data_IF_672449630342
#
_entry.id   IF_672449630342
#
_cell.length_a   1.000
_cell.length_b   1.000
_cell.length_c   1.000
_cell.angle_alpha   90.00
_cell.angle_beta   90.00
_cell.angle_gamma   90.00
#
_symmetry.space_group_name_H-M   'P 1'
#
loop_
_entity.id
_entity.type
_entity.pdbx_description
1 polymer ?
#
# COMPACT_ATOMS: atom_id res chain seq x y z
N UNK A 1 -3.57 34.88 6.12
CA UNK A 1 -4.72 33.59 5.25
C UNK A 1 -3.90 32.86 5.76
N UNK A 2 -4.66 31.98 6.63
CA UNK A 2 -4.48 30.71 7.46
C UNK A 2 -5.44 29.89 6.97
N UNK A 3 -4.82 29.31 5.47
CA UNK A 3 -5.68 27.99 4.92
C UNK A 3 -5.08 27.14 4.64
N UNK A 4 -5.16 26.00 5.78
CA UNK A 4 -5.33 24.46 5.86
C UNK A 4 -5.63 24.41 7.18
N UNK A 5 -7.05 24.06 6.96
CA UNK A 5 -7.34 22.88 8.54
C UNK A 5 -6.59 21.39 8.91
N UNK A 6 -6.29 21.59 9.53
CA UNK A 6 -5.40 20.52 10.48
C UNK A 6 -6.53 19.15 10.30
N UNK A 7 -6.22 18.07 9.43
CA UNK A 7 -7.33 16.79 9.47
C UNK A 7 -6.81 16.28 10.31
N UNK A 8 -7.28 16.48 11.60
CA UNK A 8 -7.18 16.01 12.85
C UNK A 8 -7.73 14.89 12.61
N UNK A 9 -7.29 13.26 12.46
CA UNK A 9 -8.19 12.51 12.47
C UNK A 9 -7.76 11.24 11.67
N UNK A 10 -7.29 11.28 10.84
CA UNK A 10 -6.25 9.85 10.22
C UNK A 10 -5.10 9.67 10.68
N UNK A 11 -5.10 8.39 11.56
CA UNK A 11 -4.25 7.90 11.97
C UNK A 11 -3.73 6.32 11.53
N UNK A 12 -3.72 6.39 9.76
CA UNK A 12 -3.07 5.67 9.15
C UNK A 12 -3.79 5.14 7.74
N UNK A 13 -3.33 4.01 7.29
CA UNK A 13 -4.50 3.13 6.16
C UNK A 13 -4.11 2.06 5.94
N UNK A 14 -4.82 1.33 5.35
CA UNK A 14 -4.80 0.00 5.14
C UNK A 14 -5.29 -0.05 3.36
N UNK A 15 -4.36 -0.97 2.58
CA UNK A 15 -4.86 -1.63 1.41
C UNK A 15 -5.24 -3.07 1.33
N UNK A 16 -5.59 -3.28 0.24
CA UNK A 16 -5.92 -5.12 -0.18
C UNK A 16 -4.91 -5.34 -0.98
N UNK A 17 -3.84 -6.28 0.28
CA UNK A 17 -2.99 -7.50 -0.69
C UNK A 17 -3.49 -8.79 -0.09
N UNK A 18 -3.20 -9.34 -2.03
CA UNK A 18 -3.89 -10.98 -1.95
C UNK A 18 -2.94 -11.56 -0.41
N UNK A 19 -3.32 -12.77 -0.23
CA UNK A 19 -2.96 -13.53 0.77
C UNK A 19 -1.76 -14.20 0.18
N UNK A 20 -1.75 -14.50 -1.13
CA UNK A 20 -0.10 -14.93 -1.58
C UNK A 20 1.25 -14.32 -1.15
N UNK A 21 0.98 -12.94 -1.53
CA UNK A 21 1.70 -11.82 -0.84
C UNK A 21 2.08 -11.18 0.56
N UNK A 22 1.05 -11.61 1.37
CA UNK A 22 1.14 -11.04 2.30
C UNK A 22 2.31 -11.64 3.54
N UNK A 23 2.43 -13.06 3.36
CA UNK A 23 3.42 -13.10 4.64
C UNK A 23 4.79 -12.98 4.03
N UNK A 24 5.29 -12.53 2.94
CA UNK A 24 6.03 -11.83 2.59
C UNK A 24 6.29 -10.62 3.76
N UNK A 25 5.68 -9.63 3.90
CA UNK A 25 6.08 -8.81 4.98
C UNK A 25 6.27 -9.32 6.27
N UNK A 26 6.01 -10.70 6.85
CA UNK A 26 6.15 -11.14 8.29
C UNK A 26 7.30 -11.57 7.82
N UNK A 27 8.02 -12.22 7.01
CA UNK A 27 8.92 -13.01 6.02
C UNK A 27 10.18 -12.29 6.18
N UNK A 28 10.01 -10.61 6.63
CA UNK A 28 11.53 -9.45 6.05
C UNK A 28 10.92 -8.63 4.79
N UNK A 29 9.91 -8.58 4.10
CA UNK A 29 9.73 -7.11 3.08
C UNK A 29 9.17 -6.60 3.56
N UNK A 30 9.50 -5.20 3.75
CA UNK A 30 9.20 -4.07 4.28
C UNK A 30 8.90 -2.92 3.32
N UNK A 31 8.99 -2.71 2.09
CA UNK A 31 8.42 -2.21 0.62
C UNK A 31 7.07 -2.34 0.41
N UNK A 32 5.83 -1.97 0.15
CA UNK A 32 4.80 -2.30 -0.44
C UNK A 32 4.93 -0.99 -1.29
N UNK A 33 4.61 -1.33 -2.47
CA UNK A 33 3.98 -0.90 -3.84
C UNK A 33 2.67 -1.10 -4.57
N UNK A 34 2.64 -0.01 -5.15
CA UNK A 34 1.42 0.72 -5.70
C UNK A 34 0.94 1.32 -6.89
N UNK A 35 -0.07 1.69 -7.75
CA UNK A 35 -0.44 3.10 -7.99
C UNK A 35 -1.07 3.97 -6.69
N UNK A 36 -0.39 5.29 -7.17
CA UNK A 36 -0.75 5.99 -5.71
C UNK A 36 -2.58 6.56 -6.07
N UNK A 37 -3.04 5.66 -4.52
CA UNK A 37 -4.56 6.09 -4.78
C UNK A 37 -4.80 6.86 -3.54
N UNK A 38 -4.78 6.47 -2.21
CA UNK A 38 -5.27 6.89 -1.10
C UNK A 38 -4.23 7.31 -0.45
N UNK A 39 -3.23 8.44 -0.80
CA UNK A 39 -1.66 8.93 -0.27
C UNK A 39 -1.63 10.22 0.14
N UNK A 40 -2.81 11.11 -0.22
CA UNK A 40 -1.94 12.46 0.11
C UNK A 40 -2.19 13.02 1.45
N UNK A 41 -2.54 12.22 2.29
CA UNK A 41 -2.32 12.20 3.60
C UNK A 41 -1.38 11.57 4.74
N UNK A 42 -1.41 10.50 3.88
CA UNK A 42 0.27 9.78 4.59
C UNK A 42 1.28 10.05 4.71
N UNK A 43 1.98 10.51 6.05
CA UNK A 43 2.79 10.99 6.77
C UNK A 43 3.76 9.66 7.18
N UNK A 44 5.41 9.90 7.55
CA UNK A 44 5.92 9.25 8.86
C UNK A 44 5.28 8.71 9.98
N UNK A 45 5.37 7.65 10.20
CA UNK A 45 4.65 7.78 11.73
C UNK A 45 3.44 6.81 11.51
N UNK A 46 2.11 7.18 10.65
CA UNK A 46 1.24 6.75 10.90
C UNK A 46 1.04 5.52 10.47
N UNK A 47 0.06 4.64 10.78
CA UNK A 47 0.40 3.69 10.68
C UNK A 47 0.05 2.82 9.17
N UNK A 48 0.15 1.72 8.91
CA UNK A 48 -0.07 1.35 7.84
C UNK A 48 -0.61 -0.60 8.39
N UNK A 49 -1.82 -0.91 8.38
CA UNK A 49 -2.47 -1.56 8.50
C UNK A 49 -2.42 -2.94 7.53
N UNK A 50 -2.20 -4.18 7.11
CA UNK A 50 -2.01 -5.31 6.39
C UNK A 50 -3.65 -5.45 6.71
N UNK A 51 -4.25 -5.34 5.30
CA UNK A 51 -5.77 -5.98 4.57
C UNK A 51 -5.47 -7.08 3.66
N UNK A 52 -5.52 -8.76 4.07
CA UNK A 52 -5.55 -9.61 3.62
C UNK A 52 -7.21 -9.81 2.52
N UNK A 53 -6.85 -10.01 1.23
CA UNK A 53 -8.01 -10.26 0.34
C UNK A 53 -7.64 -11.18 -0.16
N UNK A 54 -8.85 -12.08 -1.00
CA UNK A 54 -9.17 -13.15 -1.80
C UNK A 54 -9.59 -14.29 -0.24
N UNK A 55 -8.44 -14.78 0.82
CA UNK A 55 -8.50 -15.73 1.09
C UNK A 55 -8.28 -15.48 2.53
N UNK A 56 -9.27 -16.06 3.57
CA UNK A 56 -8.84 -15.28 4.99
C UNK A 56 -8.98 -13.96 4.87
N UNK A 57 -9.79 -13.23 4.77
CA UNK A 57 -9.86 -12.01 4.49
C UNK A 57 -9.80 -11.40 5.85
N UNK A 58 -9.46 -10.08 6.13
CA UNK A 58 -9.23 -9.55 7.26
C UNK A 58 -7.48 -8.62 7.69
N UNK A 59 -7.86 -8.01 8.52
CA UNK A 59 -6.43 -7.22 9.45
C UNK A 59 -5.61 -8.59 9.39
N UNK A 60 -4.66 -8.41 9.69
CA UNK A 60 -4.11 -9.56 10.10
C UNK A 60 -2.20 -8.95 10.64
N UNK A 61 -2.09 -7.35 10.34
CA UNK A 61 -1.28 -7.27 11.24
C UNK A 61 -0.95 -5.14 10.81
N UNK A 62 0.22 -5.23 11.78
CA UNK A 62 0.41 -3.78 11.53
C UNK A 62 1.73 -2.90 11.50
N UNK A 63 2.31 -2.41 10.85
CA UNK A 63 3.19 -1.33 10.86
C UNK A 63 3.36 0.09 11.09
N UNK A 64 4.26 0.53 10.56
CA UNK A 64 4.52 2.46 10.93
C UNK A 64 4.97 2.34 9.67
N UNK A 65 4.78 3.84 8.92
CA UNK A 65 5.16 4.31 7.61
C UNK A 65 6.50 5.12 8.01
N UNK A 66 7.67 4.54 7.60
CA UNK A 66 8.99 5.03 7.38
C UNK A 66 9.02 6.09 6.68
N UNK A 67 8.59 5.69 5.02
CA UNK A 67 9.28 6.91 4.38
C UNK A 67 7.96 6.30 3.04
N UNK A 68 7.93 7.84 2.37
CA UNK A 68 6.84 7.29 1.19
C UNK A 68 7.71 7.51 -0.06
N UNK A 69 7.91 7.35 -1.32
CA UNK A 69 8.75 7.55 -2.35
C UNK A 69 7.42 7.63 -3.59
N UNK A 70 6.98 8.28 -4.36
CA UNK A 70 6.18 8.89 -5.35
C UNK A 70 7.00 8.81 -6.86
N UNK A 71 7.00 7.85 -7.76
CA UNK A 71 7.14 8.23 -9.08
C UNK A 71 6.70 7.96 -9.91
N UNK A 72 6.59 7.98 -11.45
CA UNK A 72 6.31 8.15 -12.83
C UNK A 72 6.06 6.49 -12.90
N UNK A 73 7.24 5.92 -13.05
CA UNK A 73 7.82 4.49 -13.12
C UNK A 73 8.05 3.84 -12.14
N UNK A 74 7.13 2.73 -11.96
CA UNK A 74 7.46 2.35 -10.77
C UNK A 74 8.36 0.82 -10.40
N UNK A 75 9.32 0.73 -11.76
CA UNK A 75 10.58 0.27 -12.07
C UNK A 75 11.35 0.30 -11.35
N UNK A 76 11.81 2.03 -11.18
CA UNK A 76 12.87 2.49 -10.15
C UNK A 76 12.46 2.56 -8.56
N UNK A 77 11.60 1.43 -8.24
CA UNK A 77 11.54 1.49 -7.17
C UNK A 77 12.24 0.06 -6.37
N UNK A 78 12.98 -0.54 -7.52
CA UNK A 78 13.96 -1.21 -7.64
C UNK A 78 14.97 -1.12 -7.64
N UNK A 79 15.51 -0.09 -8.06
CA UNK A 79 16.76 0.65 -7.85
C UNK A 79 16.98 1.13 -6.37
N UNK A 80 15.92 1.37 -5.69
CA UNK A 80 16.29 2.07 -4.24
C UNK A 80 15.78 1.49 -3.59
N UNK A 81 15.29 0.36 -3.22
CA UNK A 81 14.70 -1.10 -2.42
C UNK A 81 15.09 -2.47 -2.97
N UNK A 82 15.67 -2.96 -4.19
CA UNK A 82 15.96 -3.67 -4.41
C UNK A 82 14.67 -4.89 -4.24
N UNK A 83 15.31 -6.11 -3.14
CA UNK A 83 14.50 -7.28 -3.23
C UNK A 83 13.75 -6.98 -1.99
N UNK A 84 13.71 -5.78 -1.14
CA UNK A 84 12.99 -5.13 0.08
C UNK A 84 11.33 -5.11 -0.85
N UNK A 85 10.79 -4.87 -1.78
CA UNK A 85 9.97 -4.62 -2.12
C UNK A 85 9.20 -6.44 -2.10
N UNK A 86 7.83 -6.05 -1.58
CA UNK A 86 7.15 -7.20 -1.79
C UNK A 86 6.70 -7.45 -2.89
N UNK A 87 7.03 -7.79 -4.04
CA UNK A 87 6.53 -7.59 -5.30
C UNK A 87 8.03 -8.07 -5.59
N UNK A 88 8.25 -9.46 -6.83
CA UNK A 88 9.46 -9.19 -7.64
C UNK A 88 9.42 -8.33 -8.70
N UNK A 89 10.36 -8.57 -9.46
CA UNK A 89 10.47 -7.28 -10.82
C UNK A 89 9.52 -7.89 -11.90
N UNK A 90 9.17 -9.06 -12.04
CA UNK A 90 8.11 -10.01 -13.14
C UNK A 90 6.95 -9.77 -12.50
N UNK A 91 6.18 -9.86 -11.02
CA UNK A 91 5.14 -9.79 -10.86
C UNK A 91 4.50 -8.14 -10.69
N UNK A 92 5.51 -7.31 -9.94
CA UNK A 92 5.12 -6.06 -10.62
C UNK A 92 5.08 -5.25 -12.04
N UNK A 93 5.62 -5.89 -12.91
CA UNK A 93 5.51 -5.95 -14.63
C UNK A 93 4.29 -6.57 -14.88
N UNK A 94 3.70 -7.68 -14.59
CA UNK A 94 2.41 -7.95 -14.73
C UNK A 94 1.28 -7.43 -14.32
N UNK A 95 1.62 -6.69 -12.70
CA UNK A 95 0.66 -6.31 -12.54
C UNK A 95 0.36 -4.94 -13.59
N UNK A 96 1.27 -4.28 -13.99
CA UNK A 96 1.17 -3.10 -14.80
C UNK A 96 0.86 -3.42 -15.83
N UNK A 97 1.11 -4.45 -16.68
CA UNK A 97 0.51 -4.63 -17.70
C UNK A 97 -1.25 -4.83 -17.52
N UNK A 98 -1.48 -5.54 -16.41
CA UNK A 98 -2.97 -6.15 -15.96
C UNK A 98 -3.39 -4.45 -16.12
N UNK A 99 -3.12 -3.78 -15.24
CA UNK A 99 -3.70 -2.23 -15.30
C UNK A 99 -3.90 -1.60 -16.32
N UNK A 100 -2.61 -1.69 -17.19
CA UNK A 100 -3.15 -1.34 -19.02
C UNK A 100 -4.32 -1.54 -19.57
N UNK A 101 -4.59 -3.16 -19.36
CA UNK A 101 -5.95 -3.85 -20.22
C UNK A 101 -6.77 -3.09 -19.52
N UNK A 102 -6.99 -2.79 -18.37
CA UNK A 102 -8.10 -1.88 -18.08
C UNK A 102 -8.20 -0.47 -18.18
N UNK A 103 -7.66 -0.27 -18.85
CA UNK A 103 -7.41 1.25 -19.05
C UNK A 103 -7.99 1.70 -20.64
N UNK A 104 -9.08 0.75 -20.87
CA UNK A 104 -9.95 1.50 -22.34
C UNK A 104 -10.57 2.41 -21.97
N UNK A 105 -10.02 3.57 -22.70
CA UNK A 105 -10.75 5.42 -22.41
C UNK A 105 -9.59 6.26 -21.85
N UNK A 106 -8.39 5.64 -20.91
CA UNK A 106 -8.13 7.14 -20.17
C UNK A 106 -6.57 6.68 -20.88
N UNK A 107 -6.02 7.31 -21.74
CA UNK A 107 -4.82 6.64 -22.53
C UNK A 107 -3.42 7.83 -21.86
N UNK A 108 -3.85 8.92 -21.74
CA UNK A 108 -3.24 10.10 -21.55
C UNK A 108 -2.99 10.78 -20.39
N UNK A 109 -3.38 10.07 -18.97
CA UNK A 109 -2.53 10.39 -17.90
C UNK A 109 -1.49 9.96 -17.18
N UNK A 110 -0.56 9.36 -16.82
CA UNK A 110 0.66 9.24 -16.51
C UNK A 110 0.34 8.68 -14.59
N UNK A 111 0.11 7.50 -14.31
CA UNK A 111 -0.31 7.08 -13.04
C UNK A 111 0.68 7.25 -12.52
N UNK A 112 0.88 8.31 -11.26
CA UNK A 112 1.67 8.27 -10.78
C UNK A 112 1.87 6.81 -9.82
N UNK A 113 2.84 6.70 -9.09
CA UNK A 113 2.67 5.10 -8.27
C UNK A 113 3.97 5.60 -6.92
N UNK A 114 3.38 4.59 -6.22
CA UNK A 114 4.00 4.73 -4.68
C UNK A 114 4.51 3.56 -4.22
N UNK A 115 6.07 3.60 -2.94
CA UNK A 115 6.56 2.97 -2.50
C UNK A 115 6.17 3.38 -1.14
N UNK A 116 6.18 2.27 -0.59
CA UNK A 116 6.02 3.05 1.22
C UNK A 116 6.77 2.05 2.05
N UNK A 117 7.96 2.37 2.07
CA UNK A 117 9.20 1.77 3.10
C UNK A 117 8.03 1.66 4.64
N UNK A 118 8.62 0.42 4.99
CA UNK A 118 7.60 0.35 6.42
C UNK A 118 8.71 -0.20 7.62
N UNK A 119 8.44 -0.38 8.92
CA UNK A 119 9.06 -0.35 9.76
C UNK A 119 8.35 -0.96 11.22
N UNK A 120 9.02 -1.46 12.15
CA UNK A 120 8.17 -2.22 13.14
C UNK A 120 6.97 -3.02 12.76
N UNK A 121 7.46 -3.65 11.57
CA UNK A 121 6.24 -4.84 11.02
C UNK A 121 5.49 -6.01 12.38
N UNK A 122 4.28 -6.13 12.33
CA UNK A 122 3.91 -6.89 13.57
C UNK A 122 2.72 -7.91 13.11
N UNK A 123 2.55 -8.88 13.34
CA UNK A 123 1.91 -9.75 12.83
C UNK A 123 0.71 -9.67 14.01
N UNK A 124 -0.81 -9.93 14.04
CA UNK A 124 -1.93 -10.85 14.74
C UNK A 124 -1.51 -11.68 15.35
N UNK A 125 -2.13 -12.02 16.06
CA UNK A 125 -2.20 -13.61 16.64
C UNK A 125 -3.62 -14.24 15.46
N UNK A 126 -4.62 -13.39 15.47
CA UNK A 126 -5.69 -14.12 14.38
C UNK A 126 -6.28 -12.72 14.03
N UNK A 127 -6.71 -12.95 12.35
CA UNK A 127 -7.07 -12.16 11.80
C UNK A 127 -8.30 -11.24 12.33
N UNK A 128 -8.51 -10.02 12.02
CA UNK A 128 -9.82 -9.18 13.04
C UNK A 128 -10.28 -8.42 11.72
N UNK A 129 -11.51 -8.85 11.52
CA UNK A 129 -12.86 -8.38 10.53
C UNK A 129 -12.93 -6.99 10.75
N UNK A 130 -12.62 -6.87 9.50
CA UNK A 130 -12.84 -5.27 8.99
C UNK A 130 -14.52 -5.09 9.68
N UNK A 131 -15.03 -3.90 9.92
CA UNK A 131 -16.53 -3.62 10.31
C UNK A 131 -16.78 -3.35 8.68
N UNK A 132 -16.17 -2.66 8.02
CA UNK A 132 -16.66 -1.98 6.70
C UNK A 132 -15.55 -2.77 5.48
N UNK A 133 -16.40 -2.51 4.40
CA UNK A 133 -15.49 -3.13 3.28
C UNK A 133 -14.44 -2.57 2.63
N UNK A 134 -13.21 -3.38 2.60
CA UNK A 134 -11.66 -2.91 2.23
C UNK A 134 -11.52 -2.21 0.69
N UNK A 135 -11.98 -1.15 0.32
CA UNK A 135 -11.87 -1.22 -1.23
C UNK A 135 -10.40 -1.11 -2.20
N UNK A 136 -10.18 -1.85 -3.62
CA UNK A 136 -9.28 -2.11 -3.95
C UNK A 136 -8.21 -0.64 -4.13
N UNK A 137 -8.55 0.59 -3.67
CA UNK A 137 -7.77 1.95 -3.45
C UNK A 137 -7.42 1.81 -2.46
N UNK A 138 -7.53 1.02 -1.27
CA UNK A 138 -7.37 1.16 -0.27
C UNK A 138 -8.33 2.70 0.77
N UNK A 139 -8.02 2.42 1.99
CA UNK A 139 -9.04 3.15 2.99
C UNK A 139 -7.71 4.19 3.94
N UNK A 140 -8.47 5.09 4.51
CA UNK A 140 -7.78 5.42 5.63
C UNK A 140 -8.43 5.47 7.03
N UNK A 141 -7.68 4.63 7.72
CA UNK A 141 -7.76 4.92 8.78
C UNK A 141 -8.00 5.80 9.90
N UNK A 142 -9.22 6.08 10.45
CA UNK A 142 -9.56 6.89 11.35
C UNK A 142 -9.86 6.84 13.11
N UNK A 143 -9.04 7.67 13.72
CA UNK A 143 -9.47 7.67 15.60
C UNK A 143 -10.08 8.35 15.85
#
# INVERSE_FOLDING_TARGET
MDEGAEITGVTGVTYPIPKKYMNRFFEGKDVFVKPATVWKQLRRGMKFVFYQSQEDTGFVGEAKIKRIILQEDPMKFFEIYGDRIFLTKDELKGYIKSQERWRSGQKDRKKLWMAIELEDIQKYDKPIQPERFVPAGGQYIRG
#
